data_IF_403748685796
#
_entry.id   IF_403748685796
#
_cell.length_a   1.000
_cell.length_b   1.000
_cell.length_c   1.000
_cell.angle_alpha   90.00
_cell.angle_beta   90.00
_cell.angle_gamma   90.00
#
_symmetry.space_group_name_H-M   'P 1'
#
loop_
_entity.id
_entity.type
_entity.pdbx_description
1 polymer ?
#
# COMPACT_ATOMS: atom_id res chain seq x y z
N UNK A 1 9.12 11.36 -13.10
CA UNK A 1 8.04 10.02 -13.07
C UNK A 1 8.55 9.49 -11.85
N UNK A 2 7.99 9.17 -10.78
CA UNK A 2 8.21 8.48 -9.77
C UNK A 2 8.42 7.36 -10.43
N UNK A 3 9.44 6.29 -9.42
CA UNK A 3 9.63 5.10 -9.81
C UNK A 3 8.52 4.21 -8.63
N UNK A 4 7.87 3.52 -9.40
CA UNK A 4 6.62 2.41 -9.13
C UNK A 4 7.76 2.14 -7.53
N UNK A 5 7.02 2.22 -6.24
CA UNK A 5 7.46 1.14 -5.12
C UNK A 5 7.77 0.19 -5.26
N UNK A 6 9.04 -0.38 -5.28
CA UNK A 6 8.84 -1.82 -6.08
C UNK A 6 8.97 -2.80 -4.85
N UNK A 7 7.35 -2.90 -4.84
CA UNK A 7 6.80 -3.83 -3.58
C UNK A 7 7.41 -5.04 -5.21
N UNK A 8 7.30 -6.51 -4.53
CA UNK A 8 7.53 -7.67 -5.37
C UNK A 8 6.41 -7.54 -6.47
N UNK A 9 5.58 -6.44 -6.64
CA UNK A 9 4.72 -6.34 -7.96
C UNK A 9 5.20 -6.84 -9.01
N UNK A 10 5.14 -7.87 -9.81
CA UNK A 10 5.48 -7.78 -11.53
C UNK A 10 3.90 -8.26 -12.19
N UNK A 11 4.70 -7.53 -13.56
CA UNK A 11 3.34 -6.91 -14.57
C UNK A 11 2.44 -8.11 -14.40
N UNK A 12 1.51 -7.60 -14.29
CA UNK A 12 0.01 -8.76 -14.11
C UNK A 12 -0.57 -8.92 -13.05
N UNK A 13 0.35 -8.80 -11.70
CA UNK A 13 -0.19 -8.87 -10.65
C UNK A 13 -1.77 -8.15 -9.87
N UNK A 14 -2.73 -8.82 -9.61
CA UNK A 14 -3.65 -8.77 -9.30
C UNK A 14 -3.79 -7.46 -8.36
N UNK A 15 -2.71 -7.11 -7.68
CA UNK A 15 -2.51 -5.93 -6.22
C UNK A 15 -2.53 -4.61 -7.17
N UNK A 16 -2.08 -4.62 -8.77
CA UNK A 16 -1.76 -3.59 -9.19
C UNK A 16 -3.24 -2.83 -9.40
N UNK A 17 -4.62 -3.82 -9.66
CA UNK A 17 -5.27 -3.34 -9.82
C UNK A 17 -6.27 -2.55 -8.65
N UNK A 18 -5.69 -3.29 -7.35
CA UNK A 18 -6.27 -2.99 -5.98
C UNK A 18 -6.76 -1.59 -6.03
N UNK A 19 -7.90 -0.84 -5.66
CA UNK A 19 -7.92 0.71 -5.15
C UNK A 19 -7.02 1.50 -4.69
N UNK A 20 -6.87 0.83 -3.19
CA UNK A 20 -5.83 0.93 -2.14
C UNK A 20 -4.18 1.38 -2.52
N UNK A 21 -3.86 0.42 -3.58
CA UNK A 21 -2.36 -0.09 -4.37
C UNK A 21 -2.58 1.38 -4.78
N UNK A 22 -3.98 1.38 -6.07
CA UNK A 22 -3.45 2.96 -6.97
C UNK A 22 -3.69 4.13 -6.70
N UNK A 23 -4.57 4.27 -5.40
CA UNK A 23 -4.35 5.59 -4.45
C UNK A 23 -2.77 6.01 -3.88
N UNK A 24 -2.57 4.80 -3.10
CA UNK A 24 -1.29 5.26 -2.21
C UNK A 24 0.18 5.13 -3.23
N UNK A 25 0.02 4.61 -4.13
CA UNK A 25 1.21 4.35 -5.31
C UNK A 25 1.63 5.42 -5.87
N UNK A 26 0.96 6.51 -6.22
CA UNK A 26 1.47 7.85 -6.77
C UNK A 26 1.75 8.65 -5.49
N UNK A 27 1.61 8.54 -4.18
CA UNK A 27 1.91 9.40 -3.34
C UNK A 27 3.21 9.05 -3.11
N UNK A 28 4.09 10.33 -2.25
CA UNK A 28 5.66 10.33 -1.64
C UNK A 28 4.94 9.34 -0.18
N UNK A 29 5.83 8.99 0.70
CA UNK A 29 5.65 8.33 1.72
C UNK A 29 5.70 9.63 2.99
N UNK A 30 6.33 10.89 2.88
CA UNK A 30 5.77 11.81 3.32
C UNK A 30 4.28 12.93 3.79
N UNK A 31 3.84 12.50 2.22
CA UNK A 31 2.22 13.19 2.36
C UNK A 31 1.34 12.27 2.46
N UNK A 32 1.60 11.10 2.61
CA UNK A 32 0.79 9.94 3.03
C UNK A 32 0.34 10.03 4.10
N UNK A 33 -1.23 10.20 4.72
CA UNK A 33 -1.81 9.92 5.88
C UNK A 33 -1.70 8.40 6.65
N UNK A 34 -1.34 8.38 7.79
CA UNK A 34 -1.42 7.57 8.32
C UNK A 34 -2.95 6.73 9.02
N UNK A 35 -3.40 7.60 9.16
CA UNK A 35 -4.86 7.61 9.68
C UNK A 35 -5.75 6.95 8.58
N UNK A 36 -5.32 7.28 7.72
CA UNK A 36 -6.26 6.84 5.90
C UNK A 36 -5.78 5.54 5.69
N UNK A 37 -4.18 5.32 6.07
CA UNK A 37 -4.14 3.40 5.48
C UNK A 37 -4.07 2.73 6.25
N UNK A 38 -4.28 3.07 7.84
CA UNK A 38 -5.24 2.48 8.93
C UNK A 38 -6.27 2.05 8.82
N UNK A 39 -7.27 2.89 8.11
CA UNK A 39 -8.49 2.51 7.82
C UNK A 39 -8.82 1.75 6.74
N UNK A 40 -7.85 2.46 5.76
CA UNK A 40 -7.74 1.08 4.40
C UNK A 40 -7.11 -0.49 4.94
N UNK A 41 -6.51 -0.46 6.06
CA UNK A 41 -5.72 -1.90 6.18
C UNK A 41 -7.29 -2.33 6.98
N UNK A 42 -7.83 -1.91 7.62
CA UNK A 42 -8.80 -2.24 8.65
C UNK A 42 -9.83 -2.88 7.61
N UNK A 43 -10.52 -2.28 7.02
CA UNK A 43 -11.58 -2.51 5.64
C UNK A 43 -11.18 -3.70 4.97
N UNK A 44 -9.93 -4.33 4.87
CA UNK A 44 -9.23 -5.71 4.28
C UNK A 44 -9.61 -6.52 4.38
N UNK A 45 -10.38 -7.34 4.21
CA UNK A 45 -11.00 -8.71 4.59
C UNK A 45 -9.61 -9.39 4.48
N UNK A 46 -9.36 -10.52 5.87
CA UNK A 46 -8.19 -11.47 5.59
C UNK A 46 -8.53 -12.67 5.38
N UNK A 47 -7.96 -12.82 3.69
CA UNK A 47 -7.94 -13.60 2.85
C UNK A 47 -6.72 -13.67 2.00
N UNK A 48 -6.86 -14.64 1.13
CA UNK A 48 -5.57 -14.85 0.15
C UNK A 48 -5.41 -13.95 -0.99
N UNK A 49 -6.76 -13.24 -1.38
CA UNK A 49 -6.48 -12.54 -2.04
C UNK A 49 -6.21 -11.09 -1.89
N UNK A 50 -6.64 -10.50 -0.55
CA UNK A 50 -6.35 -9.62 0.50
C UNK A 50 -4.33 -9.46 0.48
N UNK A 51 -3.96 -10.50 0.55
CA UNK A 51 -2.73 -10.80 1.29
C UNK A 51 -1.82 -9.54 0.51
N UNK A 52 -1.73 -9.41 -0.42
CA UNK A 52 -0.62 -8.59 -1.11
C UNK A 52 -0.75 -7.18 -0.95
N UNK A 53 -2.39 -6.93 -0.58
CA UNK A 53 -2.91 -5.37 -0.03
C UNK A 53 -2.41 -5.55 1.06
N UNK A 54 -2.65 -5.86 1.95
CA UNK A 54 -2.73 -6.14 3.49
C UNK A 54 -0.91 -6.05 3.63
N UNK A 55 -0.23 -6.06 2.83
CA UNK A 55 1.31 -6.28 3.11
C UNK A 55 1.76 -5.43 2.55
N UNK A 56 1.14 -4.76 1.66
CA UNK A 56 1.54 -2.86 0.74
C UNK A 56 1.17 -1.90 1.96
N UNK A 57 0.08 -2.06 1.88
CA UNK A 57 -0.42 -0.95 3.16
C UNK A 57 0.55 -1.62 4.90
N UNK A 58 0.74 -2.06 4.99
CA UNK A 58 1.28 -2.52 6.37
C UNK A 58 2.85 -2.06 6.46
N UNK A 59 3.26 -1.93 5.11
CA UNK A 59 4.66 -1.52 4.66
C UNK A 59 5.09 0.02 4.98
N UNK A 60 3.77 0.36 4.20
CA UNK A 60 3.86 2.05 4.21
C UNK A 60 3.78 2.63 5.53
N UNK A 61 2.57 2.29 6.18
CA UNK A 61 2.72 2.36 8.15
C UNK A 61 4.08 2.06 8.42
N UNK A 62 5.00 1.08 8.28
CA UNK A 62 6.54 0.59 9.02
C UNK A 62 7.10 1.76 8.41
N UNK A 63 7.10 2.29 6.98
CA UNK A 63 7.99 2.91 6.46
C UNK A 63 7.75 4.21 7.13
N UNK A 64 6.49 4.74 7.03
CA UNK A 64 6.36 5.98 7.93
C UNK A 64 6.76 6.23 9.22
N UNK A 65 6.69 4.62 10.12
CA UNK A 65 7.03 5.07 11.04
C UNK A 65 8.54 5.50 11.66
N UNK A 66 9.44 5.37 10.41
CA UNK A 66 10.93 5.16 10.29
C UNK A 66 11.35 6.84 10.28
N UNK A 67 10.83 7.58 9.90
CA UNK A 67 10.63 9.17 9.62
C UNK A 67 9.69 10.14 10.71
N UNK A 68 9.22 9.65 11.22
CA UNK A 68 8.57 10.39 12.52
C UNK A 68 8.82 10.63 14.09
#
# INVERSE_FOLDING_TARGET
MGYEINWHTNPGDDVLNHPFYQQFSYETLGNLDENVVKTALATCIANRDSAAICAYLSWILRCKALFA
#
